data_IF_452791429992
#
_entry.id   IF_452791429992
#
_cell.length_a   1.000
_cell.length_b   1.000
_cell.length_c   1.000
_cell.angle_alpha   90.00
_cell.angle_beta   90.00
_cell.angle_gamma   90.00
#
_symmetry.space_group_name_H-M   'P 1'
#
loop_
_entity.id
_entity.type
_entity.pdbx_description
1 polymer ?
#
# COMPACT_ATOMS: atom_id res chain seq x y z
N UNK A 1 28.31 11.37 -17.01
CA UNK A 1 27.03 11.38 -17.66
C UNK A 1 25.97 11.42 -16.57
N UNK A 2 26.01 11.61 -15.50
CA UNK A 2 24.67 10.94 -14.78
C UNK A 2 23.27 11.12 -15.49
N UNK A 3 22.43 10.40 -15.95
CA UNK A 3 21.38 10.75 -16.74
C UNK A 3 20.59 10.38 -15.59
N UNK A 4 20.13 11.61 -15.15
CA UNK A 4 18.47 11.57 -13.83
C UNK A 4 17.70 11.26 -14.68
N UNK A 5 17.16 10.10 -13.89
CA UNK A 5 15.92 9.56 -14.39
C UNK A 5 15.04 10.64 -13.75
N UNK A 6 14.05 10.76 -14.96
CA UNK A 6 13.00 11.94 -14.38
C UNK A 6 12.07 11.51 -13.48
N UNK A 7 11.99 12.16 -12.28
CA UNK A 7 10.98 11.65 -11.18
C UNK A 7 9.23 11.51 -11.74
N UNK A 8 8.93 10.30 -11.40
CA UNK A 8 7.42 10.03 -11.75
C UNK A 8 6.71 10.93 -10.79
N UNK A 9 5.35 11.00 -12.07
CA UNK A 9 4.13 12.66 -10.93
C UNK A 9 3.64 11.71 -9.68
N UNK A 10 3.56 12.69 -9.04
CA UNK A 10 2.97 11.97 -7.40
C UNK A 10 1.47 12.22 -8.14
N UNK A 11 -0.07 11.38 -7.63
CA UNK A 11 -1.34 11.29 -7.84
C UNK A 11 -1.61 12.74 -7.74
N UNK A 12 -1.19 13.70 -6.44
CA UNK A 12 -1.36 15.14 -6.07
C UNK A 12 -0.65 16.27 -7.06
N UNK A 13 0.36 15.72 -7.94
CA UNK A 13 0.86 16.22 -9.04
C UNK A 13 -0.11 16.68 -10.18
N UNK A 14 -0.44 15.00 -10.37
CA UNK A 14 -2.18 15.08 -11.49
C UNK A 14 -3.18 15.69 -10.74
N UNK A 15 -3.23 16.42 -9.94
CA UNK A 15 -4.69 16.44 -9.18
C UNK A 15 -5.34 15.38 -9.12
N UNK A 16 -4.74 14.76 -8.30
CA UNK A 16 -5.97 13.13 -7.53
C UNK A 16 -5.86 13.45 -6.66
N UNK A 17 -6.81 12.87 -5.43
CA UNK A 17 -6.48 12.75 -4.28
C UNK A 17 -6.79 11.37 -3.89
N UNK A 18 -6.99 10.93 -2.27
CA UNK A 18 -7.18 10.05 -1.63
C UNK A 18 -8.37 9.44 -2.21
N UNK A 19 -9.36 10.23 -2.38
CA UNK A 19 -10.91 9.55 -2.47
C UNK A 19 -10.99 9.13 -4.06
N UNK A 20 -10.35 9.73 -4.62
CA UNK A 20 -10.27 9.24 -6.46
C UNK A 20 -9.63 8.15 -6.50
N UNK A 21 -8.95 7.40 -5.75
CA UNK A 21 -7.45 6.74 -5.34
C UNK A 21 -8.69 5.55 -4.94
N UNK A 22 -9.42 5.48 -4.00
CA UNK A 22 -10.79 4.84 -3.25
C UNK A 22 -11.33 4.30 -4.30
N UNK A 23 -11.93 5.33 -5.10
CA UNK A 23 -12.92 4.72 -5.94
C UNK A 23 -12.14 3.97 -6.78
N UNK A 24 -11.04 4.22 -7.50
CA UNK A 24 -10.07 3.31 -8.52
C UNK A 24 -10.22 2.08 -7.90
N UNK A 25 -9.82 1.60 -6.78
CA UNK A 25 -9.58 0.47 -6.11
C UNK A 25 -11.13 -0.27 -5.97
N UNK A 26 -11.89 0.44 -5.30
CA UNK A 26 -13.18 0.19 -5.21
C UNK A 26 -13.74 -0.93 -6.59
N UNK A 27 -13.34 0.22 -7.87
CA UNK A 27 -13.69 0.23 -9.44
C UNK A 27 -13.15 -1.52 -9.59
N UNK A 28 -11.39 -1.83 -9.39
CA UNK A 28 -10.61 -2.52 -9.86
C UNK A 28 -9.37 -2.96 -9.00
N UNK A 29 -9.83 -3.49 -7.92
CA UNK A 29 -8.95 -3.88 -6.70
C UNK A 29 -7.35 -4.73 -7.69
N UNK A 30 -8.07 -5.28 -8.36
CA UNK A 30 -6.45 -5.77 -8.84
C UNK A 30 -5.16 -5.02 -9.78
N UNK A 31 -5.58 -3.73 -9.18
CA UNK A 31 -4.69 -2.40 -9.90
C UNK A 31 -3.93 -2.35 -8.58
N UNK A 32 -3.83 -3.35 -7.39
CA UNK A 32 -2.73 -3.34 -6.66
C UNK A 32 -2.04 -4.26 -6.70
N UNK A 33 -2.08 -5.45 -7.91
CA UNK A 33 -1.24 -6.67 -7.91
C UNK A 33 -0.73 -7.22 -6.58
N UNK A 34 -1.80 -7.23 -5.63
CA UNK A 34 -1.47 -8.19 -4.33
C UNK A 34 -1.41 -9.85 -4.45
N UNK A 35 -2.03 -10.49 -5.18
CA UNK A 35 -2.52 -11.99 -5.51
C UNK A 35 -2.51 -12.06 -7.11
N UNK A 36 -2.52 -13.42 -7.38
CA UNK A 36 -1.99 -13.74 -8.68
C UNK A 36 -4.50 -14.14 -9.20
N UNK A 37 -4.96 -13.62 -7.76
CA UNK A 37 -6.28 -14.19 -7.91
C UNK A 37 -7.01 -12.55 -8.60
N UNK A 38 -8.22 -12.63 -7.97
CA UNK A 38 -9.27 -11.75 -8.23
C UNK A 38 -9.86 -10.75 -7.09
N UNK A 39 -9.24 -10.02 -6.69
CA UNK A 39 -9.83 -9.48 -5.33
C UNK A 39 -10.76 -8.80 -5.21
N UNK A 40 -11.78 -9.26 -4.27
CA UNK A 40 -13.12 -8.46 -4.25
C UNK A 40 -12.55 -7.13 -3.28
N UNK A 41 -13.38 -6.02 -3.46
CA UNK A 41 -13.02 -4.85 -2.58
C UNK A 41 -14.38 -5.34 -2.01
N UNK A 42 -14.22 -5.29 -0.28
CA UNK A 42 -15.16 -5.33 0.63
C UNK A 42 -15.93 -3.60 1.67
N UNK A 43 -14.68 -2.86 1.46
CA UNK A 43 -15.21 -1.86 1.95
C UNK A 43 -13.84 -0.89 2.94
N UNK A 44 -14.23 0.79 2.78
CA UNK A 44 -12.93 1.80 2.83
C UNK A 44 -13.07 1.87 4.15
N UNK A 45 -12.22 1.84 4.63
CA UNK A 45 -11.99 2.52 5.64
C UNK A 45 -11.24 4.26 5.86
N UNK A 46 -11.98 5.47 6.51
CA UNK A 46 -11.67 6.23 6.27
C UNK A 46 -10.70 6.51 7.63
N UNK A 47 -9.72 7.62 7.17
CA UNK A 47 -8.42 7.73 8.18
C UNK A 47 -8.40 9.75 8.16
N UNK A 48 -8.16 10.19 9.20
CA UNK A 48 -8.68 11.60 9.24
C UNK A 48 -7.65 12.60 8.36
N UNK A 49 -6.63 12.06 8.06
CA UNK A 49 -5.73 13.08 7.11
C UNK A 49 -6.71 12.81 5.78
N UNK A 50 -6.41 14.03 4.79
CA UNK A 50 -7.36 13.89 3.73
C UNK A 50 -6.18 12.61 2.81
N UNK A 51 -5.17 12.43 2.67
CA UNK A 51 -4.53 11.96 1.73
C UNK A 51 -4.22 9.98 2.33
N UNK A 52 -5.07 9.86 3.44
CA UNK A 52 -4.85 8.36 3.58
C UNK A 52 -6.40 7.78 4.10
N UNK A 53 -6.25 6.27 3.50
CA UNK A 53 -7.39 5.37 4.06
C UNK A 53 -6.95 4.22 3.84
N UNK A 54 -7.72 3.28 4.49
CA UNK A 54 -7.49 1.80 4.27
C UNK A 54 -8.41 1.39 3.49
N UNK A 55 -7.96 0.30 2.62
CA UNK A 55 -9.33 -0.46 2.36
C UNK A 55 -9.31 -2.03 2.60
N UNK A 56 -10.36 -3.30 2.45
CA UNK A 56 -10.34 -4.15 3.28
C UNK A 56 -11.15 -4.89 1.85
N UNK A 57 -9.85 -6.08 1.53
CA UNK A 57 -10.17 -6.77 0.26
C UNK A 57 -10.83 -8.59 0.68
N UNK A 58 -11.08 -9.05 -0.11
CA UNK A 58 -11.24 -10.40 0.04
C UNK A 58 -10.86 -11.55 -1.45
N UNK A 59 -9.99 -12.32 -1.02
CA UNK A 59 -9.64 -12.77 -2.12
C UNK A 59 -10.10 -14.18 -1.96
N UNK A 60 -11.04 -14.69 -3.14
CA UNK A 60 -11.69 -15.66 -2.91
C UNK A 60 -10.82 -16.93 -3.29
N UNK A 61 -10.37 -17.15 -3.93
CA UNK A 61 -9.38 -18.30 -4.08
C UNK A 61 -8.62 -19.13 -2.98
N UNK A 62 -7.94 -18.23 -2.12
CA UNK A 62 -7.71 -18.77 -0.97
C UNK A 62 -8.45 -18.39 0.43
N UNK A 63 -9.31 -17.63 0.44
CA UNK A 63 -10.51 -16.99 1.31
C UNK A 63 -9.05 -16.16 2.35
N UNK A 64 -8.62 -15.56 2.10
CA UNK A 64 -7.14 -14.59 2.69
C UNK A 64 -7.91 -13.25 2.33
N UNK A 65 -8.00 -11.93 3.50
CA UNK A 65 -8.40 -10.93 3.70
C UNK A 65 -7.32 -9.70 3.23
N UNK A 66 -6.88 -8.96 2.98
CA UNK A 66 -6.01 -7.67 2.27
C UNK A 66 -6.22 -6.74 3.34
N UNK A 67 -5.99 -6.17 4.10
CA UNK A 67 -6.09 -4.85 4.96
C UNK A 67 -5.03 -3.90 3.97
N UNK A 68 -5.31 -3.02 3.37
CA UNK A 68 -4.38 -1.90 2.49
C UNK A 68 -4.53 -0.63 3.19
N UNK A 69 -3.29 -0.15 3.97
CA UNK A 69 -3.61 0.99 4.26
C UNK A 69 -2.80 1.89 3.76
N UNK A 70 -3.64 3.02 2.74
CA UNK A 70 -2.74 3.94 1.75
C UNK A 70 -2.73 4.91 2.22
N UNK A 71 -1.42 5.87 1.59
CA UNK A 71 -0.85 6.60 1.77
C UNK A 71 -0.12 7.69 0.68
N UNK A 72 -0.99 8.95 -0.05
CA UNK A 72 -0.21 9.31 -0.98
C UNK A 72 0.70 10.39 -0.37
N UNK A 73 1.90 10.24 -1.44
CA UNK A 73 3.29 10.60 -1.02
C UNK A 73 4.02 9.16 -0.64
N UNK A 74 5.39 9.60 0.21
CA UNK A 74 5.65 8.63 0.80
C UNK A 74 5.10 8.31 2.02
N UNK A 75 5.00 6.80 2.16
CA UNK A 75 4.84 6.14 3.66
C UNK A 75 6.06 6.26 5.03
N UNK A 76 5.27 7.00 6.01
CA UNK A 76 5.78 6.76 7.39
C UNK A 76 5.78 5.81 8.31
N UNK A 77 6.11 5.56 9.37
CA UNK A 77 6.10 4.47 10.42
C UNK A 77 4.57 4.98 11.08
N UNK A 78 4.15 6.01 11.05
CA UNK A 78 2.83 5.96 11.92
C UNK A 78 1.47 5.32 10.93
N UNK A 79 1.73 5.36 9.61
CA UNK A 79 1.31 4.35 8.24
C UNK A 79 1.89 3.37 8.60
N UNK A 80 2.59 2.52 9.18
CA UNK A 80 2.47 1.06 9.59
C UNK A 80 2.06 0.65 11.07
N UNK A 81 2.17 1.90 11.28
CA UNK A 81 1.25 1.20 13.01
C UNK A 81 -0.61 1.72 12.69
N UNK A 82 -0.61 2.41 12.04
CA UNK A 82 -2.44 1.74 11.84
C UNK A 82 -2.51 1.24 10.84
N UNK A 83 -1.74 0.31 10.00
CA UNK A 83 -2.25 -0.49 9.35
C UNK A 83 -2.17 -2.10 10.28
N UNK A 84 -0.97 -1.75 10.95
CA UNK A 84 -1.01 -2.97 12.23
C UNK A 84 -2.19 -3.13 12.56
N UNK A 85 -2.43 -1.92 13.97
CA UNK A 85 -3.47 -1.75 14.67
C UNK A 85 -5.11 -2.31 13.80
N UNK A 86 -5.39 -2.09 12.28
CA UNK A 86 -5.97 -2.87 11.93
C UNK A 86 -6.71 -3.80 11.61
N UNK A 87 -5.22 -4.20 11.64
CA UNK A 87 -5.09 -6.13 10.94
C UNK A 87 -5.23 -6.50 12.77
N UNK A 88 -4.90 -5.97 13.31
CA UNK A 88 -5.24 -7.15 15.41
C UNK A 88 -6.84 -6.65 15.11
N UNK A 89 -7.28 -5.68 14.79
CA UNK A 89 -8.92 -5.55 15.61
C UNK A 89 -9.30 -6.42 14.18
N UNK A 90 -9.17 -6.35 13.11
CA UNK A 90 -10.21 -7.21 11.91
C UNK A 90 -9.63 -8.37 12.30
N UNK A 91 -8.47 -9.43 13.00
CA UNK A 91 -8.21 -10.43 12.80
C UNK A 91 -9.02 -11.41 13.96
N UNK A 92 -8.70 -10.25 15.04
CA UNK A 92 -10.06 -10.53 16.37
C UNK A 92 -11.21 -10.40 16.27
N UNK A 93 -11.90 -9.73 15.09
CA UNK A 93 -13.51 -9.87 14.73
C UNK A 93 -13.77 -10.80 14.30
N UNK A 94 -13.04 -11.24 12.81
CA UNK A 94 -12.77 -12.45 12.14
C UNK A 94 -11.74 -13.15 12.36
N UNK A 95 -11.64 -14.18 13.08
CA UNK A 95 -10.44 -15.09 13.12
C UNK A 95 -10.01 -15.97 11.79
N UNK A 96 -10.14 -15.34 11.01
CA UNK A 96 -9.22 -15.61 9.24
C UNK A 96 -8.01 -15.30 8.69
N UNK A 97 -7.70 -15.89 8.23
CA UNK A 97 -6.79 -15.28 7.41
C UNK A 97 -6.38 -14.01 7.01
N UNK A 98 -5.44 -13.02 7.23
CA UNK A 98 -5.73 -11.91 6.82
C UNK A 98 -4.30 -11.41 6.93
N UNK A 99 -3.61 -10.68 5.67
CA UNK A 99 -2.75 -10.08 5.68
C UNK A 99 -2.47 -8.75 5.35
N UNK A 100 -1.84 -7.99 5.41
CA UNK A 100 -1.58 -6.11 6.03
C UNK A 100 -0.65 -5.62 5.05
N UNK A 101 -0.95 -4.94 4.04
CA UNK A 101 -0.12 -4.04 3.33
C UNK A 101 0.07 -2.98 3.22
N UNK A 102 1.37 -2.36 3.54
CA UNK A 102 1.39 -0.52 3.59
C UNK A 102 1.15 -0.46 2.21
N UNK A 103 0.55 0.41 1.93
CA UNK A 103 0.69 1.27 0.00
C UNK A 103 1.34 2.80 -0.01
N UNK A 104 2.29 3.21 -0.71
CA UNK A 104 2.12 4.75 -0.65
C UNK A 104 3.05 4.80 -2.41
N UNK A 105 3.07 6.21 -2.76
CA UNK A 105 3.74 6.20 -4.00
C UNK A 105 5.40 6.34 -3.36
N UNK A 106 5.82 6.01 -2.90
CA UNK A 106 7.08 6.09 -2.37
C UNK A 106 6.95 5.03 -1.24
N UNK A 107 8.41 4.11 -0.43
CA UNK A 107 8.47 3.69 0.86
C UNK A 107 9.95 3.74 1.04
N UNK A 108 10.01 4.44 1.74
CA UNK A 108 11.52 4.75 2.56
C UNK A 108 12.07 3.75 3.21
N UNK A 109 13.22 3.57 3.27
CA UNK A 109 14.02 2.48 3.35
C UNK A 109 14.03 2.07 4.71
N UNK A 110 13.85 2.86 5.84
CA UNK A 110 13.54 3.05 6.76
C UNK A 110 12.07 2.22 7.24
N UNK A 111 10.97 2.90 6.76
CA UNK A 111 9.84 2.36 6.83
C UNK A 111 9.75 0.65 6.76
N UNK A 112 10.54 0.48 5.32
CA UNK A 112 10.84 -0.97 4.76
C UNK A 112 11.54 -2.02 5.48
N UNK A 113 12.32 -1.67 6.47
CA UNK A 113 12.82 -1.99 7.51
C UNK A 113 12.35 -1.82 8.69
N UNK A 114 11.31 -1.09 9.05
CA UNK A 114 10.99 -1.54 10.05
C UNK A 114 9.18 -2.72 9.56
N UNK A 115 8.66 -2.70 8.91
CA UNK A 115 7.66 -3.26 8.09
C UNK A 115 8.10 -4.81 8.04
N UNK A 116 9.86 -4.89 7.42
CA UNK A 116 10.76 -6.12 7.56
C UNK A 116 10.87 -6.53 9.63
N UNK A 117 10.60 -6.03 10.41
CA UNK A 117 10.74 -6.14 11.33
C UNK A 117 9.42 -6.79 12.21
N UNK A 118 8.77 -6.05 11.48
CA UNK A 118 7.25 -6.84 11.90
C UNK A 118 6.89 -7.95 11.43
N UNK A 119 7.36 -8.62 10.43
CA UNK A 119 6.50 -10.08 10.28
C UNK A 119 6.89 -10.80 10.81
N UNK A 120 7.94 -10.85 11.48
CA UNK A 120 7.23 -11.36 13.06
C UNK A 120 6.68 -11.61 14.11
N UNK A 121 5.74 -10.46 13.42
CA UNK A 121 4.41 -11.05 14.18
C UNK A 121 3.34 -10.33 13.50
N UNK A 122 2.86 -10.08 12.33
CA UNK A 122 2.18 -10.12 10.93
C UNK A 122 2.65 -10.38 9.80
N UNK A 123 1.65 -10.99 9.11
CA UNK A 123 2.16 -11.21 7.57
C UNK A 123 1.96 -9.73 7.07
N UNK A 124 3.14 -8.82 6.92
CA UNK A 124 3.02 -7.53 6.38
C UNK A 124 3.94 -7.80 4.94
N UNK A 125 3.21 -6.86 3.87
CA UNK A 125 3.46 -6.30 2.62
C UNK A 125 3.72 -5.36 2.84
N UNK A 126 4.34 -4.56 1.66
CA UNK A 126 4.80 -3.35 1.15
C UNK A 126 4.40 -3.08 -0.51
N UNK A 127 4.41 -2.21 -0.83
CA UNK A 127 3.26 -1.49 -2.42
C UNK A 127 3.73 -0.55 -2.33
N UNK A 128 4.52 0.04 -3.67
CA UNK A 128 4.73 1.28 -3.86
C UNK A 128 3.56 1.66 -4.94
N UNK A 129 2.89 3.03 -5.27
CA UNK A 129 1.64 2.80 -5.96
C UNK A 129 2.77 3.96 -7.12
N UNK A 130 2.24 3.74 -7.98
CA UNK A 130 2.94 4.23 -9.48
C UNK A 130 1.36 5.05 -10.47
N UNK A 131 1.56 5.92 -10.51
CA UNK A 131 0.75 6.84 -11.86
C UNK A 131 1.08 7.27 -13.06
N UNK A 132 0.79 7.19 -13.98
CA UNK A 132 0.69 7.62 -15.15
C UNK A 132 -0.25 8.11 -15.97
N UNK A 133 0.24 9.31 -16.49
CA UNK A 133 -0.96 9.94 -17.11
C UNK A 133 -0.39 10.18 -19.14
N UNK A 134 -1.31 9.51 -19.79
CA UNK A 134 -1.66 9.44 -21.53
C UNK A 134 -2.34 10.27 -21.50
N UNK A 135 -3.04 11.59 -22.03
CA UNK A 135 -3.51 12.38 -22.53
C UNK A 135 -4.40 12.75 -21.37
N UNK A 136 -5.72 12.15 -21.27
CA UNK A 136 -7.00 12.72 -20.80
C UNK A 136 -7.17 11.56 -19.93
N UNK A 137 -6.19 10.06 -19.33
CA UNK A 137 -6.34 8.90 -19.20
C UNK A 137 -5.28 8.68 -18.19
N UNK A 138 -5.65 8.92 -16.60
CA UNK A 138 -4.43 8.14 -15.53
C UNK A 138 -4.55 6.58 -15.01
N UNK A 139 -3.51 6.19 -15.39
CA UNK A 139 -3.08 5.12 -14.73
C UNK A 139 -2.67 4.69 -13.53
N UNK A 140 -3.31 3.92 -12.49
CA UNK A 140 -2.28 3.31 -11.33
C UNK A 140 -2.31 1.81 -11.13
N UNK A 141 -1.42 1.73 -11.11
CA UNK A 141 -0.46 0.32 -10.46
C UNK A 141 0.45 0.34 -9.35
N UNK A 142 -0.21 -1.13 -8.46
CA UNK A 142 0.84 -1.16 -7.32
C UNK A 142 2.16 -2.01 -8.10
N UNK A 143 3.21 -1.73 -7.51
CA UNK A 143 4.48 -2.69 -7.40
C UNK A 143 4.53 -3.29 -6.12
N UNK A 144 4.22 -4.48 -6.08
CA UNK A 144 5.01 -5.42 -4.81
C UNK A 144 6.57 -4.70 -4.87
N UNK A 145 7.03 -4.29 -3.25
CA UNK A 145 7.86 -4.02 -2.95
C UNK A 145 9.20 -5.34 -2.09
N UNK A 146 9.86 -5.76 -2.41
CA UNK A 146 10.40 -6.51 -1.49
C UNK A 146 10.63 -6.62 -0.13
N UNK A 147 10.73 -7.09 0.91
CA UNK A 147 11.31 -6.47 2.32
C UNK A 147 12.42 -7.08 2.18
N UNK A 148 13.38 -6.04 2.90
CA UNK A 148 14.27 -6.21 2.90
C UNK A 148 15.03 -7.43 4.00
N UNK A 149 16.48 -7.49 3.50
CA UNK A 149 17.27 -9.11 4.57
C UNK A 149 17.20 -8.62 6.18
N UNK A 150 17.06 -9.75 6.48
CA UNK A 150 17.97 -9.10 7.93
C UNK A 150 19.43 -8.56 8.49
N UNK A 151 20.18 -8.72 7.48
CA UNK A 151 21.15 -8.15 7.73
C UNK A 151 21.72 -6.60 6.56
N UNK A 152 20.33 -6.34 5.62
CA UNK A 152 20.31 -5.12 4.82
C UNK A 152 21.38 -3.91 5.66
N UNK A 153 22.14 -3.13 4.89
CA UNK A 153 22.24 -1.85 5.02
C UNK A 153 20.91 -0.82 5.72
N UNK A 154 20.56 -0.14 6.80
CA UNK A 154 20.08 0.81 7.16
C UNK A 154 20.73 2.17 5.42
N UNK A 155 20.30 2.53 4.72
CA UNK A 155 20.59 3.82 3.46
C UNK A 155 20.59 4.75 4.55
N UNK A 156 21.27 5.63 4.86
CA UNK A 156 20.92 6.83 5.92
C UNK A 156 19.86 7.79 4.72
N UNK A 157 18.87 8.27 5.64
CA UNK A 157 17.68 9.04 5.05
C UNK A 157 18.16 10.23 4.35
N UNK A 158 17.95 10.93 3.43
CA UNK A 158 18.46 11.95 2.63
C UNK A 158 18.23 12.79 3.63
#
# INVERSE_FOLDING_TARGET
MSTTQPRRPTLKDLGLDAAWLAARIEESPILLDLTDGMPKFERTVPRTGPDQFAVLLFDPADGTRFIVEVQLGAADTDQLTRALALWEAERTRLPVAHRVVVAAEHIPADVAHAAALAQATAPVGLLELHAEKTGNIVIVHGEPVPLPGPDAPIAPGP
#
